data_IF_908969233942
#
_entry.id   IF_908969233942
#
_cell.length_a   1.000
_cell.length_b   1.000
_cell.length_c   1.000
_cell.angle_alpha   90.00
_cell.angle_beta   90.00
_cell.angle_gamma   90.00
#
_symmetry.space_group_name_H-M   'P 1'
#
loop_
_entity.id
_entity.type
_entity.pdbx_description
1 polymer ?
#
# COMPACT_ATOMS: atom_id res chain seq x y z
N UNK A 1 8.30 -2.59 16.82
CA UNK A 1 6.86 -2.30 16.44
C UNK A 1 7.27 -2.59 14.84
N UNK A 2 7.68 -3.34 13.91
CA UNK A 2 7.80 -3.73 12.73
C UNK A 2 6.63 -2.95 11.87
N UNK A 3 7.86 -1.58 11.80
CA UNK A 3 6.82 -0.62 10.34
C UNK A 3 6.83 -0.96 8.79
N UNK A 4 5.98 -1.61 8.55
CA UNK A 4 5.79 -2.20 7.11
C UNK A 4 6.71 -1.40 5.81
N UNK A 5 7.31 -2.14 5.17
CA UNK A 5 8.40 -1.59 4.05
C UNK A 5 7.40 -1.12 3.13
N UNK A 6 7.83 0.10 2.35
CA UNK A 6 7.03 0.90 1.27
C UNK A 6 7.13 -0.42 0.39
N UNK A 7 8.53 -0.92 -0.05
CA UNK A 7 8.37 -1.86 -0.88
C UNK A 7 7.72 -3.62 -0.74
N UNK A 8 7.76 -3.63 0.31
CA UNK A 8 6.87 -4.93 1.44
C UNK A 8 5.45 -4.76 0.84
N UNK A 9 4.60 -3.38 1.03
CA UNK A 9 3.40 -2.95 0.89
C UNK A 9 3.17 -3.13 -0.66
N UNK A 10 3.69 -3.10 -1.51
CA UNK A 10 3.74 -2.69 -2.94
C UNK A 10 3.60 -4.52 -3.51
N UNK A 11 4.86 -5.24 -2.95
CA UNK A 11 4.43 -6.71 -3.73
C UNK A 11 3.35 -7.33 -2.98
N UNK A 12 3.25 -7.17 -1.84
CA UNK A 12 1.78 -7.19 -1.01
C UNK A 12 0.45 -7.07 -2.07
N UNK A 13 0.39 -5.82 -2.42
CA UNK A 13 -0.37 -5.30 -3.48
C UNK A 13 -0.40 -6.33 -4.82
N UNK A 14 0.45 -6.08 -5.17
CA UNK A 14 0.48 -7.07 -6.38
C UNK A 14 1.04 -8.55 -6.43
N UNK A 15 0.64 -8.97 -5.52
CA UNK A 15 0.38 -10.62 -5.15
C UNK A 15 -1.27 -10.42 -4.80
N UNK A 16 -1.71 -10.06 -4.42
CA UNK A 16 -3.58 -9.23 -4.64
C UNK A 16 -3.91 -9.73 -5.75
N UNK A 17 -3.35 -8.41 -6.38
CA UNK A 17 -3.87 -8.29 -7.68
C UNK A 17 -3.65 -9.79 -8.70
N UNK A 18 -2.17 -10.07 -8.89
CA UNK A 18 -2.37 -11.44 -9.21
C UNK A 18 -3.65 -12.80 -9.01
N UNK A 19 -3.75 -12.52 -7.89
CA UNK A 19 -4.82 -13.70 -7.21
C UNK A 19 -6.16 -13.17 -7.82
N UNK A 20 -6.57 -12.01 -7.85
CA UNK A 20 -8.03 -11.74 -8.17
C UNK A 20 -7.98 -11.89 -9.69
N UNK A 21 -6.47 -11.68 -10.35
CA UNK A 21 -6.58 -11.64 -11.63
C UNK A 21 -6.99 -13.34 -12.11
N UNK A 22 -6.28 -14.23 -11.79
CA UNK A 22 -6.63 -15.88 -11.96
C UNK A 22 -7.56 -16.55 -11.43
N UNK A 23 -8.79 -15.62 -10.91
CA UNK A 23 -10.10 -15.73 -10.92
C UNK A 23 -10.30 -16.85 -9.81
N UNK A 24 -9.53 -17.01 -8.91
CA UNK A 24 -9.01 -18.64 -7.83
C UNK A 24 -9.90 -18.16 -6.82
N UNK A 25 -10.42 -16.67 -6.99
CA UNK A 25 -11.22 -16.29 -5.64
C UNK A 25 -12.61 -15.89 -5.34
N UNK A 26 -13.34 -16.59 -4.72
CA UNK A 26 -14.74 -16.62 -4.08
C UNK A 26 -15.02 -15.00 -3.85
N UNK A 27 -16.66 -14.56 -4.05
CA UNK A 27 -16.68 -13.64 -3.58
C UNK A 27 -16.45 -12.71 -1.98
N UNK A 28 -16.46 -13.97 -1.01
CA UNK A 28 -16.47 -13.43 -0.07
C UNK A 28 -14.62 -13.30 0.21
N UNK A 29 -13.63 -13.91 -0.55
CA UNK A 29 -12.14 -13.73 -0.52
C UNK A 29 -11.94 -12.61 -1.24
N UNK A 30 -12.36 -12.23 -2.22
CA UNK A 30 -12.49 -11.27 -3.04
C UNK A 30 -12.60 -9.93 -2.12
N UNK A 31 -13.75 -9.95 -1.27
CA UNK A 31 -13.86 -8.71 -0.58
C UNK A 31 -12.60 -8.49 0.87
N UNK A 32 -12.25 -9.53 0.83
CA UNK A 32 -11.32 -9.76 2.16
C UNK A 32 -10.00 -8.92 1.58
N UNK A 33 -9.38 -9.50 0.32
CA UNK A 33 -8.29 -8.69 -0.49
C UNK A 33 -8.60 -8.06 -0.56
N UNK A 34 -9.48 -7.35 -1.30
CA UNK A 34 -9.97 -5.78 -1.56
C UNK A 34 -9.64 -4.82 -0.41
N UNK A 35 -9.92 -5.32 0.64
CA UNK A 35 -9.90 -4.68 2.07
C UNK A 35 -8.80 -4.62 2.35
N UNK A 36 -7.99 -5.53 2.22
CA UNK A 36 -6.49 -5.47 2.54
C UNK A 36 -5.80 -4.67 1.65
N UNK A 37 -6.13 -4.70 0.25
CA UNK A 37 -5.37 -3.85 -0.77
C UNK A 37 -5.54 -2.39 -0.22
N UNK A 38 -6.61 -1.59 0.10
CA UNK A 38 -7.56 -0.41 0.37
C UNK A 38 -6.07 0.12 1.62
N UNK A 39 -5.94 -0.73 2.47
CA UNK A 39 -5.12 -0.61 3.79
C UNK A 39 -3.73 -0.23 3.67
N UNK A 40 -3.05 -1.41 2.47
CA UNK A 40 -1.92 -1.33 1.78
C UNK A 40 -1.98 0.25 1.15
N UNK A 41 -2.11 0.57 0.53
CA UNK A 41 -2.58 1.28 -0.74
C UNK A 41 -2.83 2.56 0.40
N UNK A 42 -3.31 3.06 1.33
CA UNK A 42 -3.32 3.80 2.51
C UNK A 42 -2.09 3.80 3.37
N UNK A 43 -1.72 2.58 3.26
CA UNK A 43 -0.19 2.97 4.13
C UNK A 43 0.96 3.80 3.06
N UNK A 44 0.42 3.49 1.84
CA UNK A 44 1.72 3.76 1.12
C UNK A 44 1.60 5.32 0.75
N UNK A 45 0.15 5.77 0.79
CA UNK A 45 0.21 7.10 0.78
C UNK A 45 0.79 7.60 1.70
N UNK A 46 0.39 7.17 2.91
CA UNK A 46 0.76 7.88 4.52
C UNK A 46 2.06 7.87 4.23
N UNK A 47 3.59 7.11 4.01
CA UNK A 47 4.21 7.26 3.62
C UNK A 47 4.96 8.30 2.53
N UNK A 48 4.11 8.26 1.32
CA UNK A 48 5.09 8.78 0.26
C UNK A 48 4.46 10.49 0.93
N UNK A 49 3.48 10.75 1.53
CA UNK A 49 2.71 11.79 1.50
C UNK A 49 3.84 12.62 3.01
N UNK A 50 4.29 11.75 3.36
CA UNK A 50 5.65 12.06 4.94
C UNK A 50 6.32 12.31 4.21
N UNK A 51 6.82 11.54 3.30
CA UNK A 51 8.69 12.10 2.89
C UNK A 51 8.53 13.20 1.92
N UNK A 52 7.03 13.23 1.23
CA UNK A 52 6.85 14.94 0.70
C UNK A 52 6.79 16.07 1.74
N UNK A 53 6.50 16.18 2.83
CA UNK A 53 6.37 16.70 3.56
C UNK A 53 7.73 17.42 4.36
N UNK A 54 8.27 16.11 4.36
CA UNK A 54 9.74 16.27 4.77
C UNK A 54 10.99 17.29 3.68
N UNK A 55 10.21 16.93 2.69
CA UNK A 55 11.46 17.16 1.41
C UNK A 55 10.72 18.83 1.41
N UNK A 56 9.31 19.26 1.20
CA UNK A 56 8.76 20.30 1.47
C UNK A 56 9.52 21.11 2.87
N UNK A 57 9.99 20.88 3.73
CA UNK A 57 9.81 21.28 4.57
C UNK A 57 11.63 21.83 4.55
N UNK A 58 12.09 20.78 4.15
CA UNK A 58 13.78 21.05 3.63
C UNK A 58 13.90 22.09 2.60
N UNK A 59 12.94 22.11 1.84
CA UNK A 59 13.39 23.30 0.81
C UNK A 59 12.90 24.36 1.13
N UNK A 60 11.84 24.69 2.47
CA UNK A 60 11.16 25.92 2.75
C UNK A 60 12.61 26.16 4.32
N UNK A 61 13.64 26.10 4.22
CA UNK A 61 14.24 26.19 5.08
C UNK A 61 15.39 26.37 4.51
N UNK A 62 15.65 26.64 3.22
CA UNK A 62 16.63 27.03 2.06
C UNK A 62 16.02 28.70 1.85
#
# INVERSE_FOLDING_TARGET
METMKYEEAVHQLEAIVAKMEQGELDVDTMAEQLKKAQELIKLCKKKLKHTDDEIQKLLAEQ
#
